data_IF_902396948960
#
_entry.id   IF_902396948960
#
_cell.length_a   1.000
_cell.length_b   1.000
_cell.length_c   1.000
_cell.angle_alpha   90.00
_cell.angle_beta   90.00
_cell.angle_gamma   90.00
#
_symmetry.space_group_name_H-M   'P 1'
#
loop_
_entity.id
_entity.type
_entity.pdbx_description
1 polymer ?
#
# COMPACT_ATOMS: atom_id res chain seq x y z
N UNK A 1 -13.49 -2.48 -5.40
CA UNK A 1 -12.58 -3.22 -5.01
C UNK A 1 -12.56 -3.80 -3.79
N UNK A 2 -12.41 -5.28 -3.94
CA UNK A 2 -12.21 -5.88 -2.65
C UNK A 2 -10.75 -5.36 -2.02
N UNK A 3 -9.85 -6.00 -0.93
CA UNK A 3 -9.03 -6.34 -0.26
C UNK A 3 -8.14 -7.49 -1.54
N UNK A 4 -8.66 -8.33 -1.71
CA UNK A 4 -7.92 -9.37 -2.82
C UNK A 4 -7.69 -8.93 -3.77
N UNK A 5 -8.41 -8.25 -4.56
CA UNK A 5 -8.35 -7.98 -5.87
C UNK A 5 -7.05 -6.50 -5.59
N UNK A 6 -7.27 -5.63 -5.20
CA UNK A 6 -6.10 -4.53 -4.83
C UNK A 6 -4.97 -5.58 -4.03
N UNK A 7 -4.59 -6.50 -3.45
CA UNK A 7 -3.58 -7.45 -3.26
C UNK A 7 -2.99 -7.94 -4.64
N UNK A 8 -3.88 -8.63 -5.36
CA UNK A 8 -3.76 -9.47 -6.62
C UNK A 8 -2.97 -7.99 -7.71
N UNK A 9 -3.71 -6.96 -7.44
CA UNK A 9 -3.28 -5.83 -8.30
C UNK A 9 -1.62 -5.38 -8.16
N UNK A 10 -1.51 -5.72 -6.33
CA UNK A 10 -0.52 -4.84 -5.75
C UNK A 10 0.77 -5.96 -6.20
N UNK A 11 0.73 -7.41 -6.22
CA UNK A 11 1.28 -8.30 -5.97
C UNK A 11 2.56 -7.95 -7.11
N UNK A 12 2.59 -7.63 -8.19
CA UNK A 12 3.07 -7.38 -9.31
C UNK A 12 4.41 -5.93 -8.32
N UNK A 13 4.02 -5.46 -8.15
CA UNK A 13 4.81 -4.32 -7.14
C UNK A 13 5.41 -4.76 -5.99
N UNK A 14 5.28 -6.12 -5.48
CA UNK A 14 6.49 -6.63 -4.53
C UNK A 14 7.53 -6.98 -5.12
N UNK A 15 8.35 -6.73 -4.13
CA UNK A 15 9.97 -6.62 -4.96
C UNK A 15 10.69 -5.68 -5.59
N UNK A 16 9.59 -4.99 -6.29
CA UNK A 16 10.16 -3.16 -6.33
C UNK A 16 10.46 -2.00 -5.47
N UNK A 17 11.59 -1.39 -5.82
CA UNK A 17 11.57 -0.26 -5.02
C UNK A 17 10.30 0.39 -4.56
N UNK A 18 9.95 1.06 -3.49
CA UNK A 18 8.99 1.87 -2.93
C UNK A 18 9.64 3.24 -3.38
N UNK A 19 8.13 3.84 -3.98
CA UNK A 19 8.28 5.21 -4.76
C UNK A 19 7.22 6.03 -4.11
N UNK A 20 6.69 6.68 -3.44
CA UNK A 20 6.33 8.18 -3.54
C UNK A 20 5.16 7.89 -4.55
N UNK A 21 5.80 7.91 -5.59
CA UNK A 21 4.51 7.88 -7.14
C UNK A 21 4.32 6.44 -6.99
N UNK A 22 4.22 5.50 -6.58
CA UNK A 22 3.70 4.35 -5.93
C UNK A 22 2.21 4.32 -5.15
N UNK A 23 2.22 5.67 -4.64
CA UNK A 23 0.79 5.89 -3.88
C UNK A 23 -0.03 6.79 -4.59
N UNK A 24 0.25 7.10 -5.31
CA UNK A 24 -0.61 8.05 -6.37
C UNK A 24 -0.77 6.99 -7.21
N UNK A 25 -0.65 5.65 -7.84
CA UNK A 25 -0.54 4.83 -8.97
C UNK A 25 -1.55 4.02 -7.79
N UNK A 26 -1.52 3.27 -6.75
CA UNK A 26 -2.76 2.60 -6.07
C UNK A 26 -3.66 3.58 -5.99
N UNK A 27 -3.54 4.29 -5.08
CA UNK A 27 -4.82 5.31 -5.25
C UNK A 27 -5.80 5.73 -6.41
N UNK A 28 -5.34 5.58 -7.79
CA UNK A 28 -5.99 5.62 -8.83
C UNK A 28 -6.47 4.09 -9.37
N UNK A 29 -5.29 2.98 -9.11
CA UNK A 29 -5.45 2.20 -9.26
C UNK A 29 -6.99 1.49 -8.69
N UNK A 30 -6.76 1.74 -7.24
CA UNK A 30 -8.01 1.06 -6.06
C UNK A 30 -8.80 1.98 -5.40
N UNK A 31 -9.06 3.34 -6.23
CA UNK A 31 -9.97 4.23 -6.09
C UNK A 31 -9.32 4.60 -4.35
N UNK A 32 -8.88 4.23 -3.47
CA UNK A 32 -8.53 4.47 -2.38
C UNK A 32 -7.52 5.85 -2.05
N UNK A 33 -7.76 6.54 -1.47
CA UNK A 33 -7.55 8.22 -0.98
C UNK A 33 -6.81 7.91 -0.01
N UNK A 34 -6.83 6.71 0.76
CA UNK A 34 -5.74 6.31 2.15
C UNK A 34 -4.85 5.28 1.58
N UNK A 35 -3.54 5.81 1.29
CA UNK A 35 -2.89 4.78 1.16
C UNK A 35 -1.00 5.64 2.35
N UNK A 36 -0.71 4.51 3.13
CA UNK A 36 0.28 5.08 3.82
C UNK A 36 1.26 4.33 3.00
N UNK A 37 2.59 4.89 3.37
CA UNK A 37 3.52 4.55 3.30
C UNK A 37 4.34 3.70 4.62
N UNK A 38 5.63 3.16 3.57
CA UNK A 38 6.15 1.90 4.60
C UNK A 38 6.67 2.70 5.66
N UNK A 39 7.13 4.01 5.61
CA UNK A 39 8.13 5.05 6.59
C UNK A 39 7.14 6.17 7.52
N UNK A 40 5.50 5.89 6.71
CA UNK A 40 4.86 7.00 7.67
C UNK A 40 4.19 5.98 9.09
N UNK A 41 4.43 7.02 10.45
CA UNK A 41 3.38 6.59 11.28
C UNK A 41 1.96 7.12 10.75
N UNK A 42 1.30 6.31 10.86
CA UNK A 42 -0.58 6.75 11.26
C UNK A 42 -0.99 6.15 12.43
N UNK A 43 -2.09 6.48 12.95
CA UNK A 43 -2.81 6.65 13.76
C UNK A 43 -3.69 4.86 13.77
N UNK A 44 -3.36 4.34 15.15
CA UNK A 44 -4.00 3.04 14.89
C UNK A 44 -6.20 3.07 14.79
N UNK A 45 -6.03 4.18 14.20
CA UNK A 45 -7.41 4.24 13.93
C UNK A 45 -7.42 2.95 12.70
N UNK A 46 -8.60 2.83 12.57
CA UNK A 46 -9.64 1.30 12.32
C UNK A 46 -10.14 2.56 10.80
N UNK A 47 -9.56 2.05 9.64
CA UNK A 47 -10.05 2.54 8.04
C UNK A 47 -9.76 1.54 7.29
N UNK A 48 -10.93 1.11 7.02
CA UNK A 48 -11.47 0.05 6.16
C UNK A 48 -11.15 0.38 4.72
N UNK A 49 -10.71 1.67 4.30
CA UNK A 49 -10.14 2.13 2.95
C UNK A 49 -8.55 2.65 3.04
N UNK A 50 -7.88 1.87 4.22
CA UNK A 50 -6.43 2.10 4.50
C UNK A 50 -6.03 1.15 3.86
N UNK A 51 -4.75 1.59 2.98
CA UNK A 51 -4.13 -0.04 2.43
C UNK A 51 -2.32 0.71 3.24
N UNK A 52 -1.85 0.19 3.89
CA UNK A 52 -0.90 0.16 4.62
C UNK A 52 0.53 -0.58 3.89
N UNK A 53 1.35 -0.27 3.19
CA UNK A 53 2.45 -0.53 2.03
C UNK A 53 3.63 -0.90 3.34
N UNK A 54 3.64 -2.08 3.55
CA UNK A 54 4.98 -2.69 4.10
C UNK A 54 6.21 -2.82 2.78
N UNK A 55 7.34 -1.66 3.17
CA UNK A 55 8.93 -2.11 2.43
C UNK A 55 9.90 -2.62 3.87
N UNK A 56 10.83 -3.68 3.33
CA UNK A 56 11.63 -3.51 4.14
C UNK A 56 12.50 -2.38 3.94
N UNK A 57 13.96 -2.86 4.95
CA UNK A 57 15.00 -2.21 4.73
C UNK A 57 15.81 -1.50 4.01
N UNK A 58 15.48 -2.31 2.49
CA UNK A 58 16.05 -1.80 1.42
C UNK A 58 15.05 -1.11 0.73
N UNK A 59 13.98 -0.44 1.10
CA UNK A 59 12.69 0.16 0.56
C UNK A 59 11.90 -0.80 -0.43
N UNK A 60 12.40 -2.05 -0.43
CA UNK A 60 11.92 -3.10 -1.40
C UNK A 60 10.57 -3.35 -0.79
N UNK A 61 9.45 -2.72 -1.58
CA UNK A 61 7.81 -3.32 -1.06
C UNK A 61 8.09 -5.16 -1.12
N UNK A 62 7.23 -5.57 0.44
CA UNK A 62 7.51 -6.92 0.69
C UNK A 62 6.08 -6.96 0.85
N UNK A 63 5.24 -6.50 1.14
CA UNK A 63 3.47 -6.71 1.15
C UNK A 63 2.61 -5.54 1.31
N UNK A 64 1.53 -5.67 1.45
CA UNK A 64 0.27 -4.92 2.16
C UNK A 64 -0.78 -5.45 2.70
N UNK A 65 -1.14 -4.27 3.47
CA UNK A 65 -1.59 -4.93 4.73
C UNK A 65 -2.96 -3.72 5.19
N UNK A 66 -3.94 -4.49 5.30
CA UNK A 66 -5.49 -3.79 5.17
C UNK A 66 -6.07 -4.47 7.13
N UNK A 67 -6.41 -2.85 7.14
CA UNK A 67 -7.14 -3.36 8.76
C UNK A 67 -8.37 -3.08 8.41
#
# INVERSE_FOLDING_TARGET
MTNEDVLKTLAHLVGTPYSPAIKDTICTLTGRTRVVGPDEMCTREYDIERIQIKAGTDLLIQGFNFN
#
